data_IF_221130072943
#
_entry.id   IF_221130072943
#
_cell.length_a   1.000
_cell.length_b   1.000
_cell.length_c   1.000
_cell.angle_alpha   90.00
_cell.angle_beta   90.00
_cell.angle_gamma   90.00
#
_symmetry.space_group_name_H-M   'P 1'
#
loop_
_entity.id
_entity.type
_entity.pdbx_description
1 polymer ?
#
# COMPACT_ATOMS: atom_id res chain seq x y z
N UNK A 1 -9.91 -50.28 -3.30
CA UNK A 1 -11.76 -49.06 -3.79
C UNK A 1 -10.35 -47.60 -4.23
N UNK A 2 -11.34 -47.54 -5.33
CA UNK A 2 -10.73 -46.95 -6.43
C UNK A 2 -12.62 -46.56 -6.76
N UNK A 3 -12.70 -45.93 -5.86
CA UNK A 3 -13.56 -44.80 -5.82
C UNK A 3 -13.20 -43.59 -7.14
N UNK A 4 -14.26 -43.56 -8.17
CA UNK A 4 -14.17 -42.23 -8.97
C UNK A 4 -14.39 -41.17 -8.82
N UNK A 5 -13.05 -40.43 -8.74
CA UNK A 5 -13.35 -39.22 -8.33
C UNK A 5 -13.00 -38.50 -9.61
N UNK A 6 -14.16 -38.16 -10.30
CA UNK A 6 -14.55 -37.33 -11.11
C UNK A 6 -14.81 -35.89 -11.07
N UNK A 7 -14.35 -35.43 -10.45
CA UNK A 7 -14.28 -34.00 -9.73
C UNK A 7 -13.11 -33.02 -10.53
N UNK A 8 -13.72 -31.69 -10.26
CA UNK A 8 -11.98 -31.10 -11.20
C UNK A 8 -11.20 -31.58 -10.38
N UNK A 9 -11.00 -31.35 -8.90
CA UNK A 9 -9.36 -31.78 -8.49
C UNK A 9 -9.21 -32.90 -8.91
N UNK A 10 -9.48 -33.78 -8.72
CA UNK A 10 -9.16 -35.18 -9.56
C UNK A 10 -8.78 -35.06 -11.12
N UNK A 11 -9.22 -34.31 -11.49
CA UNK A 11 -8.35 -34.00 -12.83
C UNK A 11 -7.77 -33.17 -13.16
N UNK A 12 -7.47 -31.91 -12.03
CA UNK A 12 -6.33 -31.44 -12.38
C UNK A 12 -5.02 -32.07 -11.45
N UNK A 13 -5.41 -33.19 -10.10
CA UNK A 13 -4.26 -34.03 -9.93
C UNK A 13 -3.86 -34.63 -11.32
N UNK A 14 -4.38 -35.57 -12.02
CA UNK A 14 -4.32 -36.34 -13.15
C UNK A 14 -3.43 -35.77 -14.24
N UNK A 15 -3.62 -34.17 -14.34
CA UNK A 15 -2.94 -33.44 -15.22
C UNK A 15 -1.23 -33.15 -14.65
N UNK A 16 -1.29 -32.55 -13.66
CA UNK A 16 -0.25 -32.86 -12.04
C UNK A 16 0.65 -33.74 -12.60
N UNK A 17 0.26 -34.85 -12.13
CA UNK A 17 1.06 -35.77 -11.80
C UNK A 17 2.02 -36.48 -13.38
N UNK A 18 1.16 -36.33 -14.35
CA UNK A 18 1.49 -36.86 -15.62
C UNK A 18 2.80 -35.96 -16.22
N UNK A 19 2.35 -34.14 -16.70
CA UNK A 19 3.13 -33.63 -16.87
C UNK A 19 3.72 -32.78 -15.91
N UNK A 20 3.82 -32.59 -14.71
CA UNK A 20 4.42 -31.52 -14.00
C UNK A 20 5.50 -30.53 -14.27
N UNK A 21 6.51 -31.21 -15.17
CA UNK A 21 6.88 -30.10 -15.67
C UNK A 21 6.46 -28.92 -16.60
N UNK A 22 5.04 -29.71 -17.55
CA UNK A 22 4.56 -28.72 -18.23
C UNK A 22 3.98 -27.59 -17.92
N UNK A 23 2.96 -28.17 -16.37
CA UNK A 23 2.45 -27.58 -15.65
C UNK A 23 3.67 -25.92 -15.11
N UNK A 24 4.47 -26.66 -14.93
CA UNK A 24 5.42 -25.22 -14.04
C UNK A 24 6.14 -24.35 -15.41
N UNK A 25 6.11 -25.04 -16.45
CA UNK A 25 6.65 -24.09 -17.69
C UNK A 25 5.41 -23.50 -17.71
N UNK A 26 3.93 -23.81 -18.29
CA UNK A 26 3.26 -22.91 -18.20
C UNK A 26 3.16 -21.62 -17.07
N UNK A 27 3.13 -21.84 -15.98
CA UNK A 27 3.48 -21.11 -14.84
C UNK A 27 4.00 -20.13 -15.43
N UNK A 28 5.42 -20.62 -15.67
CA UNK A 28 6.63 -19.59 -15.85
C UNK A 28 6.66 -18.94 -17.12
N UNK A 29 6.12 -19.58 -18.12
CA UNK A 29 5.56 -19.07 -19.46
C UNK A 29 4.56 -17.65 -18.98
N UNK A 30 3.83 -18.08 -18.62
CA UNK A 30 2.71 -17.08 -18.12
C UNK A 30 3.54 -15.88 -17.18
N UNK A 31 4.23 -16.25 -16.47
CA UNK A 31 4.87 -14.88 -15.65
C UNK A 31 5.82 -14.16 -16.55
N UNK A 32 6.69 -14.83 -17.63
CA UNK A 32 7.35 -14.32 -18.74
C UNK A 32 6.48 -13.25 -19.64
N UNK A 33 5.23 -14.01 -20.34
CA UNK A 33 4.92 -13.45 -21.11
C UNK A 33 4.15 -12.07 -20.40
N UNK A 34 3.82 -12.18 -18.86
CA UNK A 34 2.64 -10.54 -18.97
C UNK A 34 3.86 -10.05 -18.07
N UNK A 35 4.95 -10.54 -17.58
CA UNK A 35 6.20 -9.63 -17.21
C UNK A 35 6.68 -8.90 -18.77
N UNK A 36 6.68 -9.26 -19.61
CA UNK A 36 6.56 -8.59 -21.13
C UNK A 36 6.14 -7.54 -22.11
N UNK A 37 4.38 -8.59 -21.68
CA UNK A 37 3.42 -7.62 -22.29
C UNK A 37 2.19 -6.75 -21.65
N UNK A 38 2.10 -6.96 -20.32
CA UNK A 38 1.64 -6.30 -19.43
C UNK A 38 2.18 -5.39 -18.37
N UNK A 39 1.81 -4.21 -18.36
CA UNK A 39 2.59 -2.78 -17.72
C UNK A 39 2.72 -3.61 -16.31
N UNK A 40 4.22 -2.80 -15.44
CA UNK A 40 4.64 -3.09 -14.33
C UNK A 40 3.01 -2.15 -13.51
N UNK A 41 2.65 -3.12 -12.29
CA UNK A 41 1.71 -2.52 -11.48
C UNK A 41 1.76 -1.08 -11.26
N UNK A 42 3.27 -0.46 -11.22
CA UNK A 42 3.64 0.73 -10.41
C UNK A 42 3.50 1.61 -11.80
N UNK A 43 4.19 0.88 -13.18
CA UNK A 43 3.51 2.12 -13.95
C UNK A 43 2.10 1.81 -14.15
N UNK A 44 1.58 1.10 -14.19
CA UNK A 44 -0.05 1.00 -14.38
C UNK A 44 -0.58 2.01 -13.41
N UNK A 45 0.22 2.25 -12.13
CA UNK A 45 -0.40 3.20 -11.26
C UNK A 45 -0.15 4.71 -11.39
N UNK A 46 1.33 5.00 -12.37
CA UNK A 46 1.88 5.82 -12.56
C UNK A 46 0.70 6.53 -13.83
N UNK A 47 -0.01 5.56 -14.72
CA UNK A 47 -0.38 6.28 -15.87
C UNK A 47 -2.23 6.35 -15.64
N UNK A 48 -2.27 5.77 -14.66
CA UNK A 48 -3.79 5.63 -14.20
C UNK A 48 -4.15 6.08 -12.47
N UNK A 49 -3.54 7.23 -12.02
CA UNK A 49 -3.76 7.35 -10.65
C UNK A 49 -5.56 7.71 -10.22
N UNK A 50 -5.44 7.59 -8.97
CA UNK A 50 -6.60 7.37 -8.26
C UNK A 50 -7.53 8.70 -7.63
N UNK A 51 -8.14 9.42 -7.79
CA UNK A 51 -8.98 10.36 -7.43
C UNK A 51 -9.22 10.08 -5.59
N UNK A 52 -8.52 10.66 -4.99
CA UNK A 52 -8.74 10.50 -3.57
C UNK A 52 -10.05 10.67 -3.05
N UNK A 53 -10.88 11.74 -3.49
CA UNK A 53 -12.07 12.47 -3.75
C UNK A 53 -13.44 11.73 -4.74
N UNK A 54 -14.11 11.47 -4.46
CA UNK A 54 -15.20 11.70 -5.72
C UNK A 54 -15.34 12.77 -6.33
N UNK A 55 -15.04 12.39 -7.84
CA UNK A 55 -15.24 13.86 -9.10
C UNK A 55 -17.00 14.51 -8.51
N UNK A 56 -17.79 14.16 -7.77
CA UNK A 56 -18.98 15.01 -7.44
C UNK A 56 -18.83 15.16 -6.30
N UNK A 57 -17.60 15.36 -5.72
CA UNK A 57 -18.32 15.83 -4.09
C UNK A 57 -18.11 17.12 -3.68
N UNK A 58 -18.73 18.23 -3.28
CA UNK A 58 -19.21 19.34 -3.65
C UNK A 58 -18.35 20.21 -3.58
N UNK A 59 -16.88 19.84 -2.78
CA UNK A 59 -15.52 20.38 -2.49
C UNK A 59 -15.02 20.26 -3.77
N UNK A 60 -14.97 19.42 -4.50
CA UNK A 60 -13.94 19.38 -5.86
C UNK A 60 -14.26 20.18 -6.80
N UNK A 61 -16.36 20.14 -7.11
CA UNK A 61 -16.51 21.18 -7.95
C UNK A 61 -16.45 22.37 -7.79
N UNK A 62 -16.29 22.92 -6.18
CA UNK A 62 -15.84 24.23 -6.03
C UNK A 62 -14.50 24.51 -6.07
N UNK A 63 -13.58 23.39 -6.22
CA UNK A 63 -12.37 23.72 -6.71
C UNK A 63 -12.34 24.25 -8.00
N UNK A 64 -13.12 23.36 -8.71
CA UNK A 64 -12.57 23.88 -10.19
C UNK A 64 -13.35 25.00 -10.96
N UNK A 65 -14.63 25.05 -10.12
CA UNK A 65 -15.28 26.60 -10.54
C UNK A 65 -14.70 27.73 -9.96
N UNK A 66 -13.41 27.73 -8.95
CA UNK A 66 -12.85 28.21 -8.53
C UNK A 66 -11.65 29.14 -9.56
N UNK A 67 -11.06 27.58 -10.25
CA UNK A 67 -10.12 27.71 -10.80
C UNK A 67 -10.28 28.08 -12.07
N UNK A 68 -11.86 27.83 -13.11
CA UNK A 68 -12.33 28.18 -14.16
C UNK A 68 -12.53 29.74 -13.77
N UNK A 69 -12.70 30.27 -12.95
CA UNK A 69 -13.58 32.07 -12.97
C UNK A 69 -12.17 32.41 -12.77
N UNK A 70 -11.02 32.17 -12.12
CA UNK A 70 -9.44 33.02 -11.51
C UNK A 70 -8.71 33.00 -12.57
N UNK A 71 -8.99 32.01 -13.16
CA UNK A 71 -8.02 31.39 -13.98
C UNK A 71 -6.36 31.26 -13.60
N UNK A 72 -6.74 30.70 -12.19
CA UNK A 72 -5.73 30.46 -11.47
C UNK A 72 -5.33 28.87 -11.51
N UNK A 73 -4.97 28.52 -12.74
CA UNK A 73 -4.36 27.12 -13.06
C UNK A 73 -2.59 27.31 -12.02
N UNK A 74 -3.06 26.67 -10.48
CA UNK A 74 -1.87 26.49 -9.84
C UNK A 74 -1.76 25.75 -8.48
N UNK A 75 -3.43 25.95 -8.02
CA UNK A 75 -3.36 26.29 -6.82
C UNK A 75 -3.68 24.37 -5.84
N UNK A 76 -3.26 23.37 -6.78
CA UNK A 76 -3.91 22.00 -5.98
C UNK A 76 -2.57 21.29 -5.68
N UNK A 77 -1.26 21.77 -6.17
CA UNK A 77 -0.36 21.16 -5.19
C UNK A 77 0.83 22.10 -4.45
N UNK A 78 0.78 22.99 -3.75
CA UNK A 78 1.34 23.67 -3.34
C UNK A 78 2.02 23.20 -2.07
N UNK A 79 3.60 23.61 -2.21
CA UNK A 79 4.38 22.91 -1.07
C UNK A 79 4.78 24.38 -0.39
N UNK A 80 4.98 24.32 0.89
CA UNK A 80 5.38 25.84 1.87
C UNK A 80 6.77 25.28 2.06
N UNK A 81 7.84 26.04 1.67
CA UNK A 81 9.08 25.69 2.48
C UNK A 81 8.88 27.16 3.78
N UNK A 82 9.21 26.52 4.41
CA UNK A 82 9.74 27.58 5.80
C UNK A 82 11.09 27.09 6.03
N UNK A 83 11.82 28.38 6.04
CA UNK A 83 13.00 28.88 6.34
C UNK A 83 13.39 29.72 7.81
N UNK A 84 13.97 29.06 8.42
CA UNK A 84 14.68 29.62 9.80
C UNK A 84 15.75 30.05 10.21
N UNK A 85 15.99 30.75 10.99
CA UNK A 85 17.31 31.20 11.64
C UNK A 85 17.09 31.93 13.24
N UNK A 86 17.21 30.73 14.05
CA UNK A 86 16.71 31.15 15.19
C UNK A 86 17.45 32.77 16.07
N UNK A 87 19.05 32.85 15.55
CA UNK A 87 19.70 34.19 15.89
C UNK A 87 19.11 35.33 15.07
N UNK A 88 18.23 35.40 14.39
CA UNK A 88 17.60 36.27 13.33
C UNK A 88 17.89 36.12 11.86
N UNK A 89 17.46 36.37 10.81
CA UNK A 89 17.51 36.46 9.73
C UNK A 89 18.46 37.33 9.10
N UNK A 90 19.67 37.35 8.31
CA UNK A 90 20.64 38.12 8.02
C UNK A 90 21.05 38.48 6.18
N UNK A 91 21.14 39.43 5.85
CA UNK A 91 21.77 39.65 4.59
C UNK A 91 22.33 38.16 3.76
N UNK A 92 22.87 37.02 4.63
CA UNK A 92 23.59 35.82 3.95
C UNK A 92 22.19 35.28 4.08
N UNK A 93 21.43 34.96 4.54
CA UNK A 93 20.75 33.93 4.80
C UNK A 93 19.54 34.55 3.68
N UNK A 94 18.99 35.69 3.20
CA UNK A 94 18.33 36.51 1.68
C UNK A 94 19.03 36.45 0.72
N UNK A 95 20.67 35.84 0.43
CA UNK A 95 21.32 35.35 -0.42
C UNK A 95 20.95 33.84 -0.89
N UNK A 96 21.49 33.41 0.32
CA UNK A 96 20.39 31.69 -0.11
C UNK A 96 19.14 31.47 -0.17
N UNK A 97 17.77 32.13 0.06
CA UNK A 97 16.66 32.45 -0.27
C UNK A 97 16.59 32.59 -1.71
N UNK A 98 17.41 33.78 -2.36
CA UNK A 98 17.59 33.88 -3.88
C UNK A 98 17.97 32.72 -4.76
N UNK A 99 19.15 31.91 -4.04
CA UNK A 99 19.95 31.26 -4.58
C UNK A 99 18.44 29.80 -4.96
N UNK A 100 17.63 29.57 -3.52
CA UNK A 100 16.78 28.70 -3.94
C UNK A 100 15.59 28.90 -4.74
N UNK A 101 14.55 30.14 -4.45
CA UNK A 101 13.42 30.61 -5.53
C UNK A 101 14.51 30.88 -6.70
N UNK A 102 15.37 31.11 -7.36
CA UNK A 102 16.27 30.76 -8.20
C UNK A 102 16.23 29.18 -8.97
N UNK A 103 16.57 28.81 -8.64
CA UNK A 103 16.82 27.39 -8.69
C UNK A 103 15.83 26.19 -8.91
N UNK A 104 14.51 27.32 -8.41
CA UNK A 104 13.12 26.33 -7.99
C UNK A 104 12.52 26.66 -9.52
N UNK A 105 12.58 28.39 -9.69
CA UNK A 105 12.34 28.62 -10.93
C UNK A 105 12.64 28.12 -12.18
N UNK A 106 14.23 27.76 -12.34
CA UNK A 106 14.85 26.98 -13.16
C UNK A 106 14.29 25.66 -13.11
N UNK A 107 14.02 24.88 -12.48
CA UNK A 107 13.30 23.60 -12.77
C UNK A 107 11.95 23.50 -13.24
N UNK A 108 11.70 23.97 -14.54
CA UNK A 108 10.37 24.08 -15.07
C UNK A 108 9.55 22.64 -14.90
N UNK A 109 10.88 21.60 -14.98
CA UNK A 109 10.14 20.12 -15.04
C UNK A 109 9.32 19.52 -13.69
N UNK A 110 9.78 20.20 -12.70
CA UNK A 110 9.23 19.75 -11.43
C UNK A 110 8.54 20.82 -10.52
N UNK A 111 8.92 21.83 -11.12
CA UNK A 111 8.21 22.94 -10.38
C UNK A 111 7.04 23.70 -11.43
N UNK A 112 5.97 23.95 -10.81
CA UNK A 112 5.09 25.03 -12.00
C UNK A 112 5.03 26.26 -11.71
N UNK A 113 5.18 26.62 -10.56
CA UNK A 113 5.10 28.39 -9.86
C UNK A 113 5.94 28.42 -8.68
N UNK A 114 6.80 29.27 -8.63
CA UNK A 114 7.51 30.03 -7.17
C UNK A 114 6.89 31.33 -7.15
N UNK A 115 6.04 31.19 -6.15
CA UNK A 115 5.97 32.96 -5.42
C UNK A 115 6.67 33.33 -4.28
N UNK A 116 7.35 34.24 -5.18
CA UNK A 116 8.77 34.99 -4.16
C UNK A 116 8.64 36.08 -3.81
N UNK A 117 9.44 36.84 -2.26
CA UNK A 117 9.00 38.71 -2.47
C UNK A 117 10.04 38.90 -2.66
N UNK A 118 10.83 38.52 -3.99
CA UNK A 118 12.41 39.12 -4.49
C UNK A 118 11.67 39.58 -5.96
N UNK A 119 11.04 38.63 -6.27
CA UNK A 119 10.40 39.54 -7.79
C UNK A 119 9.11 40.05 -7.70
N UNK A 120 8.41 39.81 -6.45
CA UNK A 120 7.05 40.31 -6.09
C UNK A 120 7.76 41.01 -4.23
N UNK A 121 8.25 42.14 -4.40
CA UNK A 121 8.33 43.12 -3.13
C UNK A 121 7.14 43.18 -2.34
N UNK A 122 6.06 43.55 -2.86
CA UNK A 122 4.89 43.84 -1.70
C UNK A 122 4.41 42.11 -0.80
N UNK A 123 5.33 41.15 -1.21
CA UNK A 123 4.91 40.00 -0.72
C UNK A 123 5.95 39.67 0.61
N UNK A 124 6.53 40.68 0.96
CA UNK A 124 7.54 40.46 1.42
C UNK A 124 7.39 40.49 3.47
N UNK A 125 6.60 41.39 3.30
CA UNK A 125 5.60 42.09 4.79
C UNK A 125 4.94 40.44 5.31
N UNK A 126 4.34 39.94 3.95
CA UNK A 126 3.29 38.40 4.24
C UNK A 126 4.12 37.39 4.66
N UNK A 127 5.25 37.40 3.75
CA UNK A 127 5.90 35.97 4.07
C UNK A 127 7.47 36.34 4.83
N UNK A 128 7.18 36.91 5.57
CA UNK A 128 8.18 37.48 6.50
C UNK A 128 7.55 37.18 8.03
N UNK A 129 8.37 36.56 9.06
CA UNK A 129 8.11 36.49 10.45
C UNK A 129 7.80 37.78 10.85
N UNK A 130 7.18 38.13 11.85
CA UNK A 130 7.10 39.58 12.47
C UNK A 130 8.04 39.47 13.86
N UNK A 131 8.92 38.42 14.22
CA UNK A 131 9.93 38.18 14.79
C UNK A 131 11.51 38.80 14.00
N UNK A 132 11.35 38.50 12.75
CA UNK A 132 12.52 38.43 12.23
C UNK A 132 12.89 37.26 11.64
N UNK A 133 13.03 36.09 11.99
CA UNK A 133 13.30 34.73 11.92
C UNK A 133 13.23 33.66 11.23
N UNK A 134 12.25 34.27 10.67
CA UNK A 134 11.58 33.30 9.24
C UNK A 134 10.76 34.14 8.56
N UNK A 135 11.14 32.85 7.21
CA UNK A 135 10.75 33.32 5.89
C UNK A 135 9.98 32.37 5.29
N UNK A 136 8.58 31.79 4.31
CA UNK A 136 8.23 30.67 4.28
C UNK A 136 8.28 31.11 2.44
N UNK A 137 8.36 29.98 1.51
CA UNK A 137 8.24 30.54 0.37
C UNK A 137 7.52 29.39 -0.67
N UNK A 138 6.48 29.60 -0.65
CA UNK A 138 5.52 28.91 -1.65
C UNK A 138 5.90 28.45 -2.91
N UNK A 139 6.02 27.13 -3.04
CA UNK A 139 6.36 26.27 -4.45
C UNK A 139 4.87 25.28 -4.93
N UNK A 140 4.65 26.13 -6.62
CA UNK A 140 3.65 24.78 -7.05
C UNK A 140 4.53 23.76 -7.40
N UNK A 141 4.12 22.83 -7.38
CA UNK A 141 4.59 21.24 -7.52
C UNK A 141 4.11 20.61 -9.26
N UNK A 142 4.65 20.47 -10.00
CA UNK A 142 3.94 19.28 -11.36
C UNK A 142 3.16 18.57 -10.44
N UNK A 143 2.30 17.90 -11.07
CA UNK A 143 1.33 16.70 -11.07
C UNK A 143 0.47 16.68 -9.87
N UNK A 144 -0.83 16.44 -9.38
CA UNK A 144 -1.58 16.53 -8.88
C UNK A 144 -1.32 15.85 -7.38
N UNK A 145 -1.93 16.34 -6.09
CA UNK A 145 -1.85 15.58 -5.00
C UNK A 145 -2.01 14.37 -4.67
N UNK A 146 -0.76 13.58 -4.55
CA UNK A 146 -0.82 11.97 -4.03
C UNK A 146 -1.14 11.10 -5.33
N UNK A 147 -0.37 12.03 -6.05
CA UNK A 147 -0.21 11.26 -8.05
C UNK A 147 1.62 11.05 -7.70
N UNK A 148 1.95 9.74 -8.35
CA UNK A 148 3.63 9.21 -8.13
C UNK A 148 4.09 11.16 -9.34
N UNK A 149 3.98 11.40 -9.61
CA UNK A 149 4.65 12.96 -10.76
C UNK A 149 4.22 14.42 -9.70
N UNK A 150 3.38 14.13 -8.89
CA UNK A 150 3.72 14.87 -7.63
C UNK A 150 4.79 14.19 -6.53
N UNK A 151 4.66 12.95 -6.14
CA UNK A 151 5.74 12.44 -5.29
C UNK A 151 7.64 12.60 -5.97
N UNK A 152 7.64 12.55 -7.41
CA UNK A 152 8.67 12.49 -8.32
C UNK A 152 9.05 14.43 -7.87
N UNK A 153 8.07 15.14 -8.47
CA UNK A 153 8.44 16.30 -8.02
C UNK A 153 8.91 17.15 -6.35
N UNK A 154 7.89 16.49 -5.57
CA UNK A 154 8.42 16.79 -4.35
C UNK A 154 9.87 16.32 -3.99
N UNK A 155 9.97 15.09 -3.80
CA UNK A 155 11.45 14.80 -4.16
C UNK A 155 12.53 15.26 -4.87
N UNK A 156 12.54 16.04 -5.91
CA UNK A 156 13.41 16.69 -6.72
C UNK A 156 13.38 18.33 -6.04
N UNK A 157 12.35 18.62 -5.62
CA UNK A 157 11.79 19.98 -4.60
C UNK A 157 12.75 19.70 -3.38
N UNK A 158 12.94 18.48 -2.49
CA UNK A 158 13.78 18.39 -1.41
C UNK A 158 14.97 18.37 -1.72
N UNK A 159 15.51 17.88 -2.82
CA UNK A 159 17.27 17.92 -3.78
C UNK A 159 17.12 19.31 -3.43
N UNK A 160 16.95 20.35 -3.93
CA UNK A 160 17.22 21.29 -4.22
C UNK A 160 17.03 22.11 -3.22
N UNK A 161 16.17 21.95 -2.33
CA UNK A 161 16.05 22.83 -0.62
C UNK A 161 17.58 22.26 -0.24
N UNK A 162 17.51 21.00 0.16
CA UNK A 162 19.05 20.95 0.82
C UNK A 162 19.77 21.37 0.13
N UNK A 163 20.32 20.75 -0.86
CA UNK A 163 21.39 21.67 -1.90
C UNK A 163 21.99 23.28 -1.98
N UNK A 164 20.45 23.65 -1.45
CA UNK A 164 20.89 25.27 -1.75
C UNK A 164 20.75 25.74 -0.37
N UNK A 165 20.73 24.89 0.98
CA UNK A 165 21.03 25.52 2.54
C UNK A 165 21.83 24.45 3.26
N UNK A 166 22.87 23.27 2.64
CA UNK A 166 23.75 23.09 2.67
C UNK A 166 24.48 23.72 3.36
N UNK A 167 25.48 23.71 4.67
CA UNK A 167 26.34 25.05 4.80
C UNK A 167 25.96 25.94 5.22
N UNK A 168 24.82 26.72 5.36
CA UNK A 168 24.24 27.95 5.80
C UNK A 168 23.40 28.09 6.88
N UNK A 169 23.57 28.92 7.63
CA UNK A 169 23.37 29.41 8.94
C UNK A 169 21.61 28.68 8.68
N UNK A 170 21.07 29.10 7.57
CA UNK A 170 19.04 28.76 7.38
C UNK A 170 19.05 26.81 7.64
N UNK A 171 17.81 26.78 8.63
CA UNK A 171 17.05 25.44 8.22
C UNK A 171 16.22 25.70 7.37
N UNK A 172 15.87 24.69 6.14
CA UNK A 172 14.61 24.66 5.99
C UNK A 172 14.22 23.69 6.26
N UNK A 173 12.85 23.49 6.21
CA UNK A 173 12.04 22.79 6.12
C UNK A 173 10.23 22.63 5.36
N UNK A 174 9.98 21.17 5.46
CA UNK A 174 8.76 21.42 4.16
C UNK A 174 7.35 21.38 4.98
N UNK A 175 6.10 22.21 4.24
CA UNK A 175 5.06 22.04 5.68
C UNK A 175 4.01 21.98 4.11
N UNK A 176 2.94 22.18 4.65
CA UNK A 176 1.20 21.75 3.88
C UNK A 176 1.11 20.66 3.47
N UNK A 177 -0.10 20.21 2.45
CA UNK A 177 -1.04 19.26 2.48
C UNK A 177 0.31 18.56 1.19
N UNK A 178 1.26 18.73 0.69
CA UNK A 178 2.19 18.56 -0.24
C UNK A 178 3.47 18.14 0.20
N UNK A 179 3.77 18.31 1.18
CA UNK A 179 4.96 17.96 1.85
C UNK A 179 4.04 16.66 3.08
N UNK A 180 2.98 16.96 3.70
CA UNK A 180 2.67 15.88 4.57
C UNK A 180 1.96 14.62 3.61
N UNK A 181 1.50 14.83 2.33
CA UNK A 181 1.28 13.73 1.41
C UNK A 181 2.72 13.05 0.70
N UNK A 182 3.78 14.24 0.74
CA UNK A 182 5.27 13.82 0.25
C UNK A 182 5.63 12.55 1.38
N UNK A 183 5.59 13.22 2.55
CA UNK A 183 6.21 12.79 3.58
C UNK A 183 5.68 11.41 4.27
N UNK A 184 4.41 11.04 3.92
CA UNK A 184 3.42 9.81 4.15
C UNK A 184 4.03 8.63 2.88
N UNK A 185 4.30 9.20 1.47
CA UNK A 185 4.39 8.38 0.30
C UNK A 185 5.80 7.82 1.08
N UNK A 186 6.92 8.83 1.51
CA UNK A 186 8.34 7.83 1.62
C UNK A 186 8.70 7.77 2.69
N UNK A 187 8.03 8.18 3.85
CA UNK A 187 8.03 7.38 4.74
C UNK A 187 7.07 5.77 4.87
N UNK A 188 6.25 5.72 3.96
CA UNK A 188 5.44 4.45 3.93
C UNK A 188 6.45 3.71 3.15
N UNK A 189 6.97 4.14 1.83
CA UNK A 189 8.06 3.36 1.37
C UNK A 189 8.93 2.84 2.22
N UNK A 190 9.61 3.55 3.18
CA UNK A 190 10.59 2.78 3.38
C UNK A 190 10.19 2.33 4.38
N UNK A 191 9.22 2.15 5.02
CA UNK A 191 8.16 1.37 6.32
C UNK A 191 7.73 0.18 5.81
N UNK A 192 7.24 0.32 4.72
CA UNK A 192 7.05 -1.04 3.64
C UNK A 192 7.74 -1.85 3.59
N UNK A 193 9.00 -1.13 3.05
CA UNK A 193 10.10 -2.16 2.49
C UNK A 193 10.58 -2.99 4.01
N UNK A 194 10.73 -2.38 5.08
CA UNK A 194 11.07 -2.65 6.60
C UNK A 194 10.04 -3.99 7.08
N UNK A 195 8.34 -4.03 6.60
CA UNK A 195 7.70 -4.92 6.99
C UNK A 195 7.44 -6.13 6.18
N UNK A 196 8.27 -5.61 4.62
CA UNK A 196 8.18 -6.83 3.95
C UNK A 196 9.30 -7.57 4.55
N UNK A 197 10.41 -6.96 4.22
CA UNK A 197 11.34 -8.37 5.07
C UNK A 197 11.21 -8.56 6.30
N UNK A 198 10.83 -8.28 7.39
CA UNK A 198 10.38 -8.63 8.82
C UNK A 198 9.10 -9.74 8.72
N UNK A 199 8.15 -9.63 7.50
CA UNK A 199 7.31 -10.33 7.55
C UNK A 199 7.49 -11.85 6.43
N UNK A 200 8.62 -11.54 5.91
CA UNK A 200 9.39 -12.70 5.39
C UNK A 200 10.40 -13.48 6.19
N UNK A 201 11.05 -12.68 6.85
CA UNK A 201 12.07 -13.15 8.08
C UNK A 201 11.06 -13.91 9.02
N UNK A 202 9.97 -13.58 9.40
CA UNK A 202 9.50 -14.02 10.44
C UNK A 202 8.32 -15.40 9.98
N UNK A 203 7.83 -15.07 8.56
CA UNK A 203 7.34 -16.44 8.06
C UNK A 203 8.35 -17.30 7.73
N UNK A 204 9.20 -16.94 6.90
CA UNK A 204 10.70 -18.27 6.77
C UNK A 204 10.86 -18.60 8.39
N UNK A 205 10.99 -18.07 9.31
CA UNK A 205 11.16 -18.12 10.64
C UNK A 205 10.41 -19.66 11.04
N UNK A 206 8.82 -19.06 10.92
CA UNK A 206 8.03 -20.35 11.03
C UNK A 206 8.02 -21.92 10.17
N UNK A 207 7.83 -21.37 9.13
CA UNK A 207 7.90 -22.35 8.17
C UNK A 207 9.18 -23.54 8.58
N UNK A 208 10.36 -22.65 8.82
CA UNK A 208 11.71 -23.97 9.41
C UNK A 208 11.36 -24.24 10.68
N UNK A 209 10.68 -23.38 11.58
CA UNK A 209 10.02 -24.59 12.89
C UNK A 209 9.29 -25.53 12.60
N UNK A 210 8.12 -25.26 11.45
CA UNK A 210 6.87 -26.15 11.35
C UNK A 210 7.51 -27.26 10.17
N UNK A 211 8.75 -27.13 9.40
CA UNK A 211 8.70 -28.49 8.28
C UNK A 211 10.41 -28.25 8.68
N UNK A 212 10.92 -27.82 9.76
CA UNK A 212 12.59 -27.99 9.65
C UNK A 212 13.59 -28.66 8.80
N UNK A 213 12.86 -28.51 7.01
CA UNK A 213 13.51 -28.63 5.95
C UNK A 213 13.90 -27.86 4.97
N UNK A 214 15.12 -27.40 4.62
CA UNK A 214 14.97 -26.12 3.66
C UNK A 214 14.33 -26.05 2.66
N UNK A 215 14.31 -27.45 1.91
CA UNK A 215 13.62 -27.48 0.61
C UNK A 215 11.98 -27.32 0.89
N UNK A 216 11.51 -28.16 1.48
CA UNK A 216 10.07 -27.73 2.41
C UNK A 216 9.57 -26.54 2.81
N UNK A 217 10.39 -25.41 3.05
CA UNK A 217 10.30 -24.39 3.28
C UNK A 217 9.91 -23.39 2.76
N UNK A 218 10.77 -23.43 1.38
CA UNK A 218 11.34 -22.60 0.67
C UNK A 218 9.81 -23.14 -0.65
N UNK A 219 9.44 -23.88 -0.29
CA UNK A 219 8.08 -24.01 -1.58
C UNK A 219 6.72 -23.31 -1.50
N UNK A 220 6.64 -22.83 -0.30
CA UNK A 220 5.09 -21.54 0.09
C UNK A 220 6.07 -20.77 -0.52
N UNK A 221 7.15 -19.93 -0.46
CA UNK A 221 7.66 -18.89 -0.59
C UNK A 221 7.59 -18.77 -1.92
N UNK A 222 8.64 -19.16 -2.77
CA UNK A 222 8.11 -19.70 -4.65
C UNK A 222 6.67 -19.46 -5.08
N UNK A 223 6.13 -20.65 -4.72
CA UNK A 223 4.46 -20.17 -5.24
C UNK A 223 3.93 -18.57 -4.74
N UNK A 224 4.27 -18.49 -3.57
CA UNK A 224 3.73 -17.04 -3.63
C UNK A 224 4.48 -15.73 -4.76
N UNK A 225 5.89 -15.80 -4.02
CA UNK A 225 6.38 -15.16 -5.42
C UNK A 225 6.01 -15.12 -6.80
N UNK A 226 6.00 -16.29 -7.12
CA UNK A 226 5.59 -16.62 -8.64
C UNK A 226 4.00 -16.11 -8.67
N UNK A 227 3.40 -16.49 -8.18
CA UNK A 227 1.85 -16.06 -7.91
C UNK A 227 1.78 -14.19 -8.01
N UNK A 228 2.57 -13.74 -7.04
CA UNK A 228 2.38 -12.16 -6.76
C UNK A 228 3.38 -11.61 -7.95
N UNK A 229 3.86 -12.14 -9.05
CA UNK A 229 4.36 -11.65 -10.02
C UNK A 229 3.47 -11.50 -11.15
N UNK A 230 2.66 -12.68 -11.00
CA UNK A 230 1.48 -12.91 -12.26
C UNK A 230 0.27 -11.91 -11.72
N UNK A 231 -0.03 -11.78 -10.30
CA UNK A 231 -1.37 -10.84 -9.97
C UNK A 231 -0.87 -9.44 -10.11
N UNK A 232 0.38 -8.90 -9.94
CA UNK A 232 0.74 -8.03 -10.37
C UNK A 232 0.72 -7.62 -11.52
N UNK A 233 1.30 -8.07 -12.26
CA UNK A 233 1.32 -8.16 -14.02
C UNK A 233 -0.58 -8.74 -14.56
N UNK A 234 -1.42 -9.32 -14.19
CA UNK A 234 -2.87 -9.43 -14.35
C UNK A 234 -3.60 -7.97 -13.96
N UNK A 235 -3.15 -7.59 -12.62
CA UNK A 235 -4.08 -6.24 -12.64
C UNK A 235 -3.66 -5.27 -12.78
N UNK A 236 -2.25 -4.98 -13.11
CA UNK A 236 -1.94 -4.06 -14.15
C UNK A 236 -2.16 -4.07 -15.64
N UNK A 237 -2.37 -5.09 -15.93
CA UNK A 237 -3.19 -5.13 -17.53
C UNK A 237 -4.43 -5.21 -17.24
N UNK A 238 -5.31 -5.19 -16.39
CA UNK A 238 -6.46 -4.91 -16.21
C UNK A 238 -6.59 -3.08 -15.47
N UNK A 239 -5.30 -2.57 -15.26
CA UNK A 239 -5.94 -1.07 -15.45
C UNK A 239 -5.94 -0.44 -16.15
N UNK A 240 -5.27 -0.63 -17.80
CA UNK A 240 -5.53 -0.86 -19.26
C UNK A 240 -6.47 -0.73 -19.78
N UNK A 241 -7.59 -1.58 -19.13
CA UNK A 241 -9.14 -1.94 -19.23
C UNK A 241 -9.92 -1.01 -18.33
N UNK A 242 -9.14 -0.36 -17.58
CA UNK A 242 -10.15 1.03 -17.20
C UNK A 242 -10.07 0.82 -15.43
N UNK A 243 -9.57 -0.10 -14.66
CA UNK A 243 -9.14 -0.72 -13.73
C UNK A 243 -8.32 0.47 -12.70
N UNK A 244 -8.85 1.63 -12.10
CA UNK A 244 -8.04 2.78 -11.32
C UNK A 244 -7.27 1.62 -10.43
N UNK A 245 -5.97 1.99 -10.05
CA UNK A 245 -5.07 1.21 -9.28
C UNK A 245 -4.34 2.38 -8.02
N UNK A 246 -4.53 2.31 -6.91
CA UNK A 246 -3.47 3.23 -5.74
C UNK A 246 -2.51 2.89 -5.70
N UNK A 247 -1.74 3.56 -5.37
CA UNK A 247 -0.22 3.04 -4.69
C UNK A 247 -0.76 2.18 -3.15
N UNK A 248 -1.75 2.41 -2.56
CA UNK A 248 -1.87 1.09 -1.61
C UNK A 248 -2.33 -0.41 -2.03
N UNK A 249 -3.01 -0.23 -3.30
CA UNK A 249 -2.80 -1.76 -4.32
C UNK A 249 -1.78 -2.59 -3.81
N UNK A 250 -0.40 -1.87 -4.25
CA UNK A 250 0.81 -2.90 -4.10
C UNK A 250 1.36 -3.25 -2.89
N UNK A 251 0.76 -2.67 -1.96
CA UNK A 251 0.90 -2.24 -0.12
C UNK A 251 0.22 -3.60 0.06
N UNK A 252 -1.10 -3.92 0.42
CA UNK A 252 -2.09 -4.69 0.36
C UNK A 252 -1.96 -6.39 -0.39
N UNK A 253 -1.56 -5.97 -1.68
CA UNK A 253 -1.42 -7.22 -3.02
C UNK A 253 -0.24 -7.94 -1.89
N UNK A 254 1.12 -7.31 -1.79
CA UNK A 254 2.16 -8.30 -1.33
C UNK A 254 1.84 -8.62 0.44
N UNK A 255 1.50 -8.16 0.70
CA UNK A 255 0.73 -8.48 1.92
C UNK A 255 -0.23 -9.74 2.07
N UNK A 256 -1.38 -9.52 1.40
CA UNK A 256 -2.32 -10.22 1.79
C UNK A 256 -1.96 -11.53 0.80
N UNK A 257 -0.93 -12.00 0.04
CA UNK A 257 -0.79 -12.75 -1.05
C UNK A 257 0.44 -13.18 -0.11
N UNK A 258 1.03 -13.17 0.80
CA UNK A 258 2.41 -13.45 1.32
C UNK A 258 1.27 -14.20 2.26
N UNK A 259 0.58 -13.66 3.54
CA UNK A 259 -0.23 -14.62 4.09
C UNK A 259 -1.20 -15.74 3.28
N UNK A 260 -2.31 -15.61 3.08
CA UNK A 260 -3.29 -16.37 1.99
C UNK A 260 -2.10 -17.28 1.52
N UNK A 261 -1.54 -16.70 0.63
CA UNK A 261 -1.12 -17.69 -0.51
C UNK A 261 -0.07 -18.80 0.14
N UNK A 262 0.88 -18.13 1.16
CA UNK A 262 1.55 -19.45 2.24
C UNK A 262 0.75 -20.22 2.97
N UNK A 263 -1.06 -19.62 3.72
CA UNK A 263 -1.75 -20.89 4.06
C UNK A 263 -2.04 -21.42 3.38
N UNK A 264 -2.20 -21.46 2.18
CA UNK A 264 -2.87 -22.32 0.84
C UNK A 264 -1.68 -23.33 0.88
N UNK A 265 -0.40 -22.67 0.56
CA UNK A 265 0.16 -23.42 0.51
C UNK A 265 1.08 -24.74 1.65
N UNK A 266 0.90 -24.05 2.84
CA UNK A 266 0.79 -24.89 3.98
C UNK A 266 -0.33 -26.21 4.51
N UNK A 267 -1.25 -25.61 4.02
CA UNK A 267 -3.07 -26.81 3.88
C UNK A 267 -2.42 -27.85 3.39
N UNK A 268 -1.75 -27.76 2.26
CA UNK A 268 -1.64 -28.81 1.04
C UNK A 268 -0.50 -29.54 1.47
N UNK A 269 0.52 -28.94 1.86
CA UNK A 269 1.87 -29.20 2.22
C UNK A 269 1.53 -30.37 3.05
N UNK A 270 0.91 -29.72 4.39
CA UNK A 270 0.54 -30.62 5.35
C UNK A 270 -0.23 -31.62 5.55
N UNK A 271 -0.98 -31.62 4.15
CA UNK A 271 -2.06 -32.58 3.86
C UNK A 271 -1.09 -33.71 3.38
N UNK A 272 -0.48 -33.08 2.51
CA UNK A 272 0.73 -34.34 1.83
C UNK A 272 1.38 -35.16 2.37
N UNK A 273 1.39 -34.26 3.56
CA UNK A 273 2.85 -35.30 4.29
C UNK A 273 1.90 -35.94 5.65
N UNK A 274 0.54 -35.68 6.03
CA UNK A 274 0.11 -37.04 6.41
C UNK A 274 -0.09 -38.44 5.57
N UNK A 275 -0.54 -37.77 4.14
CA UNK A 275 -0.40 -39.33 3.39
C UNK A 275 0.28 -40.07 3.34
N UNK A 276 1.60 -39.26 3.34
CA UNK A 276 3.40 -39.67 2.85
C UNK A 276 3.36 -40.57 4.32
N UNK A 277 3.07 -39.87 5.99
CA UNK A 277 2.85 -40.75 6.63
C UNK A 277 2.36 -42.15 6.98
N UNK A 278 1.03 -41.93 6.32
CA UNK A 278 -0.10 -43.18 6.17
C UNK A 278 0.63 -44.56 5.39
N UNK A 279 1.97 -43.81 4.45
CA UNK A 279 2.48 -44.57 3.09
C UNK A 279 2.00 -44.89 2.17
N UNK A 280 1.49 -43.50 1.29
CA UNK A 280 1.34 -43.84 0.45
C UNK A 280 2.53 -43.01 -0.59
N UNK A 281 2.86 -43.26 -1.91
CA UNK A 281 3.92 -42.89 -2.59
C UNK A 281 3.59 -41.31 -2.57
N UNK A 282 4.64 -40.63 -3.05
CA UNK A 282 4.48 -39.44 -2.99
C UNK A 282 3.55 -38.66 -4.47
N UNK A 283 3.29 -39.10 -5.66
CA UNK A 283 2.39 -38.79 -6.61
C UNK A 283 0.89 -38.98 -6.08
N UNK A 284 0.73 -39.94 -5.63
CA UNK A 284 -0.55 -40.68 -5.16
C UNK A 284 -0.96 -39.57 -3.76
N UNK A 285 0.22 -39.31 -2.74
CA UNK A 285 0.07 -38.61 -1.83
C UNK A 285 -0.56 -36.83 -2.24
N UNK A 286 0.30 -36.13 -3.40
CA UNK A 286 -0.08 -35.25 -4.26
C UNK A 286 -1.05 -34.82 -4.33
N UNK A 287 -2.04 -36.19 -4.88
CA UNK A 287 -3.62 -36.11 -5.61
C UNK A 287 -4.34 -36.23 -4.41
N UNK A 288 -4.19 -37.58 -3.21
CA UNK A 288 -5.45 -37.33 -2.42
C UNK A 288 -5.07 -36.52 -1.64
N UNK A 289 -4.09 -35.23 -1.37
CA UNK A 289 -4.66 -34.30 -0.75
C UNK A 289 -5.16 -33.33 -1.82
N UNK A 290 -4.89 -32.87 -3.06
CA UNK A 290 -5.55 -31.84 -3.60
C UNK A 290 -6.85 -32.10 -3.86
N UNK A 291 -7.21 -33.65 -3.70
CA UNK A 291 -8.61 -34.03 -3.96
C UNK A 291 -9.40 -33.72 -2.53
N UNK A 292 -8.65 -33.60 -1.53
CA UNK A 292 -9.28 -33.29 0.55
C UNK A 292 -8.98 -32.31 0.69
N UNK A 293 -8.32 -31.77 0.07
CA UNK A 293 -8.27 -30.39 1.07
C UNK A 293 -8.24 -28.83 -0.50
N UNK A 294 -8.22 -28.94 -1.67
CA UNK A 294 -8.57 -28.18 -2.82
C UNK A 294 -9.90 -27.96 -2.68
N UNK A 295 -10.91 -28.11 -2.23
CA UNK A 295 -12.19 -27.62 -2.24
C UNK A 295 -12.54 -26.86 -0.96
N UNK A 296 -11.80 -26.74 0.12
CA UNK A 296 -11.47 -25.88 1.38
C UNK A 296 -10.83 -25.28 1.24
N UNK A 297 -9.78 -25.33 0.27
CA UNK A 297 -9.06 -23.89 0.20
C UNK A 297 -9.88 -22.92 -0.84
N UNK A 298 -10.42 -23.42 -1.59
CA UNK A 298 -11.84 -22.69 -2.30
C UNK A 298 -12.51 -21.97 -1.93
N UNK A 299 -13.21 -22.42 -1.13
CA UNK A 299 -13.94 -22.04 -0.23
C UNK A 299 -13.58 -20.83 0.85
N UNK A 300 -12.66 -21.10 1.26
CA UNK A 300 -11.54 -19.94 1.49
C UNK A 300 -11.39 -18.57 0.91
N UNK A 301 -10.58 -19.05 -0.43
CA UNK A 301 -10.70 -18.18 -1.13
C UNK A 301 -11.50 -17.48 -1.93
N UNK A 302 -12.45 -17.80 -2.38
CA UNK A 302 -13.94 -17.59 -2.45
C UNK A 302 -14.52 -16.57 -1.40
N UNK A 303 -14.12 -16.76 -0.25
CA UNK A 303 -15.12 -15.80 0.95
C UNK A 303 -14.01 -14.66 0.93
N UNK A 304 -12.75 -14.48 1.39
CA UNK A 304 -12.09 -13.86 1.05
C UNK A 304 -12.16 -12.91 -0.43
N UNK A 305 -12.34 -13.29 -1.54
CA UNK A 305 -12.61 -12.91 -2.74
C UNK A 305 -13.89 -11.94 -3.10
N UNK A 306 -14.64 -12.19 -2.55
CA UNK A 306 -15.85 -11.07 -2.57
C UNK A 306 -15.97 -10.45 -1.51
N UNK A 307 -15.34 -11.01 -0.25
CA UNK A 307 -15.00 -9.87 0.77
C UNK A 307 -14.09 -8.43 -0.26
N UNK A 308 -13.12 -8.92 -0.63
CA UNK A 308 -12.52 -7.34 -1.23
C UNK A 308 -13.43 -7.27 -2.45
N UNK A 309 -14.10 -7.83 -2.98
CA UNK A 309 -15.33 -7.27 -4.00
C UNK A 309 -16.22 -6.63 -3.64
N UNK A 310 -16.34 -6.79 -2.28
CA UNK A 310 -17.32 -5.50 -1.66
C UNK A 310 -16.64 -4.08 -0.83
N UNK A 311 -15.67 -4.12 -1.06
CA UNK A 311 -15.09 -2.88 -1.09
C UNK A 311 -15.21 -1.82 -2.31
N UNK A 312 -15.34 -2.65 -3.53
CA UNK A 312 -15.86 -2.07 -4.87
C UNK A 312 -16.88 -1.48 -4.88
N UNK A 313 -17.93 -1.56 -3.42
CA UNK A 313 -19.29 -0.52 -3.42
C UNK A 313 -19.11 1.08 -2.22
N UNK A 314 -17.73 0.77 -1.87
CA UNK A 314 -17.16 2.09 -0.99
C UNK A 314 -17.19 3.18 -1.96
N UNK A 315 -17.08 4.40 -1.24
CA UNK A 315 -17.30 5.81 -2.02
C UNK A 315 -15.62 6.18 -2.02
N UNK A 316 -15.16 5.75 -1.75
CA UNK A 316 -13.57 6.24 -1.47
C UNK A 316 -13.12 5.74 -2.61
N UNK A 317 -11.80 6.41 -2.96
CA UNK A 317 -11.60 6.08 -4.76
C UNK A 317 -10.20 4.96 -4.07
N UNK A 318 -9.62 5.26 -3.13
CA UNK A 318 -8.51 4.28 -2.22
C UNK A 318 -9.02 3.18 -1.93
N UNK A 319 -10.58 3.07 -1.30
CA UNK A 319 -10.70 1.45 -1.10
C UNK A 319 -11.60 0.63 -2.15
N UNK A 320 -12.05 1.43 -2.69
CA UNK A 320 -12.73 0.97 -4.24
C UNK A 320 -12.21 0.52 -5.19
N UNK A 321 -10.59 0.89 -5.61
CA UNK A 321 -9.67 0.17 -6.05
C UNK A 321 -8.81 -1.08 -5.93
N UNK A 322 -8.74 -0.78 -4.17
CA UNK A 322 -8.38 -2.03 -4.02
C UNK A 322 -8.84 -3.25 -3.80
N UNK A 323 -10.27 -2.78 -3.77
CA UNK A 323 -11.27 -4.69 -3.29
C UNK A 323 -11.15 -5.19 -4.79
N UNK A 324 -11.17 -4.82 -5.68
CA UNK A 324 -10.92 -5.69 -6.88
C UNK A 324 -10.09 -6.08 -7.57
N UNK A 325 -8.34 -5.69 -7.47
CA UNK A 325 -7.43 -6.02 -7.52
C UNK A 325 -7.28 -6.77 -6.53
N UNK A 326 -7.50 -7.03 -5.14
CA UNK A 326 -7.03 -7.65 -3.90
C UNK A 326 -7.72 -9.16 -4.68
N UNK A 327 -8.97 -9.32 -4.76
CA UNK A 327 -9.92 -10.52 -5.36
C UNK A 327 -9.34 -10.95 -6.11
N UNK A 328 -8.80 -10.52 -7.61
CA UNK A 328 -7.93 -10.85 -8.52
C UNK A 328 -7.04 -12.02 -7.90
N UNK A 329 -6.08 -10.92 -7.18
CA UNK A 329 -4.61 -11.23 -6.93
C UNK A 329 -4.99 -12.81 -5.85
N UNK A 330 -5.74 -13.17 -5.00
CA UNK A 330 -6.29 -14.12 -3.67
C UNK A 330 -6.52 -14.90 -4.82
N UNK A 331 -7.34 -15.09 -5.73
CA UNK A 331 -8.10 -15.81 -7.41
C UNK A 331 -6.56 -16.46 -7.71
N UNK A 332 -5.77 -15.89 -8.35
CA UNK A 332 -4.57 -15.66 -8.85
C UNK A 332 -3.53 -16.91 -7.48
N UNK A 333 -3.76 -16.57 -6.79
CA UNK A 333 -2.91 -17.57 -5.75
C UNK A 333 -3.62 -18.44 -5.34
N UNK A 334 -4.95 -18.55 -4.95
CA UNK A 334 -5.65 -19.77 -5.01
C UNK A 334 -5.56 -20.76 -6.60
N UNK A 335 -5.53 -20.94 -7.83
CA UNK A 335 -5.21 -21.37 -8.57
C UNK A 335 -3.66 -21.78 -8.96
N UNK A 336 -3.00 -21.10 -8.18
CA UNK A 336 -1.79 -21.16 -7.95
C UNK A 336 -1.36 -22.75 -7.30
N UNK A 337 -1.81 -22.36 -5.88
CA UNK A 337 -1.89 -23.42 -5.15
C UNK A 337 -2.51 -24.36 -5.37
N UNK A 338 -3.38 -24.81 -6.21
CA UNK A 338 -4.15 -26.01 -6.54
C UNK A 338 -3.20 -26.89 -8.03
N UNK A 339 -2.53 -25.90 -8.42
CA UNK A 339 -2.26 -25.72 -10.09
C UNK A 339 -0.04 -26.43 -9.83
N UNK A 340 0.41 -24.87 -9.94
CA UNK A 340 1.57 -24.91 -9.28
C UNK A 340 2.33 -25.34 -8.14
N UNK A 341 1.77 -25.75 -7.15
CA UNK A 341 2.44 -25.78 -6.12
C UNK A 341 2.35 -27.47 -6.32
N UNK A 342 1.20 -28.40 -6.52
CA UNK A 342 1.37 -29.78 -6.39
C UNK A 342 2.27 -29.92 -7.64
N UNK A 343 2.28 -29.35 -8.67
CA UNK A 343 3.46 -29.91 -9.88
C UNK A 343 4.75 -30.07 -9.25
N UNK A 344 5.38 -28.53 -8.47
CA UNK A 344 6.60 -28.31 -7.71
C UNK A 344 6.39 -29.85 -6.95
N UNK A 345 5.18 -30.12 -6.08
CA UNK A 345 5.59 -31.18 -4.79
C UNK A 345 5.94 -32.42 -5.74
N UNK A 346 5.08 -32.43 -6.84
CA UNK A 346 5.80 -34.01 -7.75
C UNK A 346 6.76 -34.21 -7.79
N UNK A 347 7.35 -32.97 -8.14
CA UNK A 347 9.48 -33.25 -8.74
C UNK A 347 9.85 -33.63 -7.42
N UNK A 348 9.93 -32.42 -6.17
CA UNK A 348 10.26 -32.65 -5.34
C UNK A 348 10.28 -33.86 -4.57
N UNK A 349 8.88 -33.89 -4.68
CA UNK A 349 8.49 -35.43 -3.62
C UNK A 349 8.83 -36.62 -3.98
N UNK A 350 9.03 -36.96 -5.49
CA UNK A 350 9.84 -38.13 -6.51
C UNK A 350 11.01 -38.21 -5.62
N UNK A 351 11.66 -36.97 -5.59
CA UNK A 351 13.40 -37.05 -4.92
C UNK A 351 13.37 -37.24 -3.62
N UNK A 352 12.35 -37.26 -2.84
CA UNK A 352 12.17 -37.44 -1.44
C UNK A 352 12.65 -36.12 -0.75
N UNK A 353 13.35 -35.56 -1.51
CA UNK A 353 13.65 -33.80 -0.42
C UNK A 353 12.63 -33.22 0.09
N UNK A 354 10.99 -33.34 0.42
CA UNK A 354 10.38 -32.92 1.01
C UNK A 354 9.71 -34.04 1.98
N UNK A 355 10.36 -34.98 2.62
CA UNK A 355 10.10 -36.20 3.49
C UNK A 355 9.52 -35.73 5.01
N UNK A 356 8.33 -36.01 5.20
CA UNK A 356 8.02 -35.47 6.54
C UNK A 356 8.55 -35.46 7.75
N UNK A 357 9.51 -34.93 8.71
CA UNK A 357 10.03 -35.26 9.95
C UNK A 357 8.89 -35.49 11.12
N UNK A 358 9.45 -36.50 11.89
CA UNK A 358 8.34 -36.87 12.99
C UNK A 358 7.71 -35.75 13.69
N UNK A 359 6.11 -34.85 13.61
CA UNK A 359 5.36 -34.88 14.21
C UNK A 359 5.13 -34.56 15.61
N UNK A 360 5.90 -33.87 16.52
CA UNK A 360 5.35 -33.71 17.99
C UNK A 360 4.27 -33.58 17.91
N UNK A 361 3.56 -35.00 18.83
CA UNK A 361 2.02 -34.93 19.31
C UNK A 361 1.84 -34.00 20.43
N UNK A 362 1.47 -32.85 20.03
CA UNK A 362 1.23 -31.46 20.99
C UNK A 362 -0.21 -31.80 22.22
N UNK A 363 0.40 -32.95 23.45
CA UNK A 363 -0.20 -32.66 24.34
C UNK A 363 -1.02 -31.86 24.35
N UNK A 364 -0.73 -30.69 24.66
CA UNK A 364 -1.56 -29.37 24.62
C UNK A 364 -2.50 -29.35 24.00
N UNK A 365 -3.00 -29.50 22.76
CA UNK A 365 -4.04 -29.24 22.02
C UNK A 365 -5.19 -30.13 22.08
N UNK A 366 -4.42 -31.36 22.35
CA UNK A 366 -5.28 -32.73 22.73
C UNK A 366 -5.67 -32.25 24.13
N UNK A 367 -5.54 -32.06 24.94
CA UNK A 367 -5.65 -31.42 26.61
C UNK A 367 -6.71 -30.34 26.42
N UNK A 368 -6.66 -29.59 25.75
CA UNK A 368 -7.23 -28.24 25.39
C UNK A 368 -8.53 -28.64 25.03
N UNK A 369 -8.57 -29.44 23.86
CA UNK A 369 -9.86 -30.33 22.43
C UNK A 369 -10.63 -30.56 23.82
N UNK A 370 -10.28 -31.87 24.60
CA UNK A 370 -10.92 -32.57 25.56
C UNK A 370 -12.00 -31.32 26.50
N UNK A 371 -11.04 -30.35 27.06
CA UNK A 371 -11.74 -29.69 28.23
C UNK A 371 -12.58 -28.59 27.16
N UNK A 372 -12.40 -28.33 25.97
CA UNK A 372 -13.38 -27.48 25.22
C UNK A 372 -14.87 -28.30 25.36
N UNK A 373 -14.39 -29.36 24.61
CA UNK A 373 -15.67 -30.52 24.67
C UNK A 373 -16.39 -30.79 26.44
N UNK A 374 -15.85 -31.04 27.24
CA UNK A 374 -15.65 -31.15 28.26
C UNK A 374 -16.75 -30.20 29.08
N UNK A 375 -17.14 -29.03 28.73
CA UNK A 375 -17.55 -27.53 29.01
C UNK A 375 -17.63 -26.54 28.23
N UNK A 376 -18.76 -26.82 26.94
CA UNK A 376 -18.77 -26.10 26.13
C UNK A 376 -19.22 -24.69 26.21
N UNK A 377 -20.48 -24.71 27.44
CA UNK A 377 -21.46 -23.16 27.53
C UNK A 377 -20.17 -22.58 28.70
N UNK A 378 -19.34 -22.73 29.05
CA UNK A 378 -18.42 -22.00 29.81
C UNK A 378 -17.63 -21.24 28.99
N UNK A 379 -16.85 -22.16 28.42
CA UNK A 379 -15.46 -21.59 27.13
C UNK A 379 -16.43 -20.76 26.57
N UNK A 380 -17.59 -21.28 25.17
CA UNK A 380 -18.43 -19.73 25.02
C UNK A 380 -18.59 -18.73 25.73
N UNK A 381 -19.15 -18.79 26.86
CA UNK A 381 -19.99 -17.80 27.76
C UNK A 381 -18.03 -16.99 28.28
N UNK A 382 -16.98 -17.89 28.63
CA UNK A 382 -16.00 -16.37 28.75
C UNK A 382 -15.26 -16.24 27.46
N UNK A 383 -15.65 -16.87 26.15
CA UNK A 383 -14.95 -16.04 25.42
C UNK A 383 -15.89 -14.90 24.48
N UNK A 384 -17.21 -15.04 24.70
CA UNK A 384 -17.97 -14.63 24.59
C UNK A 384 -17.98 -13.07 25.46
N UNK A 385 -18.08 -12.89 26.62
CA UNK A 385 -17.73 -11.72 27.20
C UNK A 385 -16.23 -11.33 27.25
N UNK A 386 -15.30 -12.09 26.77
CA UNK A 386 -13.94 -11.21 26.36
C UNK A 386 -14.06 -10.64 25.25
N UNK A 387 -14.62 -11.42 24.14
CA UNK A 387 -14.94 -10.45 22.91
C UNK A 387 -16.05 -9.74 22.89
N UNK A 388 -16.64 -9.46 23.94
CA UNK A 388 -17.76 -7.97 24.26
C UNK A 388 -17.33 -7.10 24.83
N UNK A 389 -16.10 -7.03 25.59
CA UNK A 389 -14.85 -6.59 26.28
C UNK A 389 -14.36 -5.90 25.31
N UNK A 390 -13.64 -6.39 24.57
CA UNK A 390 -12.72 -6.78 23.88
C UNK A 390 -13.91 -5.00 22.36
N UNK A 391 -14.76 -5.54 21.95
CA UNK A 391 -15.60 -5.16 21.21
C UNK A 391 -16.00 -3.32 21.74
N UNK A 392 -16.38 -3.14 23.29
CA UNK A 392 -16.99 -2.04 23.80
C UNK A 392 -15.23 -0.97 23.68
N UNK A 393 -14.40 -1.36 23.77
CA UNK A 393 -13.05 -0.37 22.97
C UNK A 393 -13.45 -0.01 21.84
N UNK A 394 -14.38 -0.49 20.85
CA UNK A 394 -14.94 0.13 19.57
C UNK A 394 -15.65 1.38 19.76
N UNK A 395 -16.29 1.76 20.73
CA UNK A 395 -17.06 2.66 21.42
C UNK A 395 -16.40 3.82 21.63
N UNK A 396 -15.02 3.67 21.95
CA UNK A 396 -14.27 4.59 22.23
C UNK A 396 -13.12 5.36 21.11
N UNK A 397 -13.57 4.70 20.12
CA UNK A 397 -12.61 5.56 18.37
C UNK A 397 -13.09 6.92 18.74
N UNK A 398 -11.73 7.58 18.44
CA UNK A 398 -12.00 8.85 18.39
C UNK A 398 -11.64 8.89 16.41
N UNK A 399 -12.73 9.59 15.46
CA UNK A 399 -12.36 10.12 14.95
C UNK A 399 -11.70 11.21 14.06
N UNK A 400 -9.68 11.23 13.35
CA UNK A 400 -9.76 12.38 13.04
C UNK A 400 -9.25 12.37 11.83
N UNK A 401 -8.74 13.41 11.36
CA UNK A 401 -8.77 13.61 9.90
C UNK A 401 -7.05 14.10 9.21
N UNK A 402 -6.43 13.85 11.05
CA UNK A 402 -5.21 15.10 10.97
C UNK A 402 -4.12 14.16 10.48
N UNK A 403 -3.85 14.21 9.20
CA UNK A 403 -2.70 13.01 8.60
C UNK A 403 -1.33 13.49 9.32
N UNK A 404 -1.13 14.52 9.72
CA UNK A 404 0.58 14.73 10.52
C UNK A 404 0.49 14.03 11.62
N UNK A 405 -0.55 13.34 12.73
CA UNK A 405 -0.36 12.59 13.49
C UNK A 405 -0.13 11.38 12.79
N UNK A 406 -0.73 10.69 11.89
CA UNK A 406 -0.21 9.32 10.60
C UNK A 406 1.55 9.55 10.70
N UNK A 407 1.79 11.00 10.81
CA UNK A 407 3.27 10.85 10.53
C UNK A 407 4.25 10.66 11.79
N UNK A 408 5.64 10.10 11.55
CA UNK A 408 5.93 10.48 12.76
C UNK A 408 6.65 12.12 13.49
N UNK A 409 7.39 12.04 14.69
CA UNK A 409 7.45 13.64 14.95
C UNK A 409 8.22 14.31 14.40
N UNK A 410 9.29 13.16 13.89
CA UNK A 410 10.75 13.73 13.09
C UNK A 410 10.72 13.60 11.55
N UNK A 411 9.23 13.52 10.41
CA UNK A 411 8.70 13.85 9.54
C UNK A 411 9.01 15.60 9.06
N UNK A 412 10.12 15.36 7.94
CA UNK A 412 10.01 16.76 7.46
C UNK A 412 8.87 17.95 7.43
N UNK A 413 7.86 17.61 6.99
CA UNK A 413 6.47 18.01 6.97
C UNK A 413 5.82 18.37 8.51
N UNK A 414 6.05 17.64 9.32
CA UNK A 414 5.63 17.91 11.10
C UNK A 414 6.62 18.71 11.55
N UNK A 415 7.83 18.90 11.47
CA UNK A 415 8.74 19.54 12.04
C UNK A 415 9.00 21.50 10.87
N UNK A 416 8.01 21.10 10.17
CA UNK A 416 7.97 22.09 9.13
C UNK A 416 6.59 23.29 10.00
N UNK A 417 5.44 22.20 10.12
CA UNK A 417 3.98 22.53 10.90
C UNK A 417 4.46 23.28 12.24
N UNK A 418 5.33 22.41 12.62
CA UNK A 418 5.88 23.47 14.05
C UNK A 418 7.23 24.55 14.02
N UNK A 419 7.47 24.64 12.81
CA UNK A 419 8.36 25.60 12.32
C UNK A 419 7.65 27.09 11.99
N UNK A 420 6.64 26.80 11.26
CA UNK A 420 5.53 27.93 10.82
C UNK A 420 4.52 28.34 12.31
N UNK A 421 4.16 27.39 12.91
CA UNK A 421 3.43 27.83 13.91
C UNK A 421 4.22 28.57 15.21
N UNK A 422 5.21 28.61 15.42
CA UNK A 422 5.98 28.88 16.14
C UNK A 422 6.54 30.28 15.57
N UNK A 423 6.53 30.76 14.39
CA UNK A 423 6.60 32.10 14.00
C UNK A 423 5.99 32.84 13.22
N UNK A 424 4.92 32.53 12.83
CA UNK A 424 3.88 33.04 12.19
C UNK A 424 2.67 32.32 12.61
N UNK A 425 1.53 33.85 12.86
CA UNK A 425 0.04 33.64 13.14
C UNK A 425 -0.45 32.52 12.60
N UNK A 426 -1.30 31.64 13.24
CA UNK A 426 -2.21 30.20 13.04
C UNK A 426 -3.48 30.67 11.58
N UNK A 427 -3.82 31.87 11.67
CA UNK A 427 -4.48 32.11 10.52
C UNK A 427 -3.87 32.02 8.74
N UNK A 428 -2.86 32.37 8.99
CA UNK A 428 -1.60 32.44 7.71
C UNK A 428 -1.07 30.80 7.55
N UNK A 429 -1.15 29.91 8.11
CA UNK A 429 -1.03 28.74 7.58
C UNK A 429 -2.15 27.37 7.25
N UNK A 430 -3.45 27.87 7.46
CA UNK A 430 -4.09 26.88 6.92
C UNK A 430 -5.48 27.51 6.48
N UNK A 431 -5.25 28.37 5.23
CA UNK A 431 -6.56 29.36 4.62
C UNK A 431 -7.93 28.43 4.34
N UNK A 432 -8.99 28.82 4.40
CA UNK A 432 -10.21 28.18 4.27
C UNK A 432 -10.64 28.99 3.17
N UNK A 433 -11.10 28.61 1.76
CA UNK A 433 -11.59 29.42 0.53
C UNK A 433 -13.27 29.00 0.80
N UNK A 434 -13.56 30.43 0.95
CA UNK A 434 -15.48 30.60 0.24
C UNK A 434 -15.52 30.51 -0.64
N UNK A 435 -15.60 30.24 -1.77
CA UNK A 435 -16.43 30.44 -2.99
C UNK A 435 -17.78 31.53 -3.44
N UNK A 436 -17.90 32.53 -3.78
CA UNK A 436 -18.86 33.31 -3.64
C UNK A 436 -19.17 33.41 -5.27
N UNK A 437 -20.02 33.11 -5.75
CA UNK A 437 -21.06 33.36 -7.09
C UNK A 437 -22.06 33.82 -7.36
N UNK A 438 -21.71 35.28 -7.46
CA UNK A 438 -23.31 36.23 -7.76
C UNK A 438 -23.28 36.41 -9.66
N UNK A 439 -24.53 36.54 -9.53
CA UNK A 439 -24.95 36.91 -11.08
C UNK A 439 -25.06 38.19 -11.30
N UNK A 440 -24.48 39.08 -10.29
CA UNK A 440 -24.41 40.86 -10.57
C UNK A 440 -22.80 41.04 -10.18
N UNK A 441 -22.51 42.08 -10.44
CA UNK A 441 -20.89 42.61 -10.71
C UNK A 441 -20.35 42.91 -8.63
N UNK A 442 -20.23 42.66 -8.30
CA UNK A 442 -19.91 42.70 -6.50
C UNK A 442 -18.39 43.64 -6.58
N UNK A 443 -18.06 43.97 -7.94
CA UNK A 443 -16.70 45.38 -7.22
C UNK A 443 -18.09 46.57 -7.46
N UNK A 444 -19.10 46.62 -7.77
CA UNK A 444 -19.81 47.74 -7.61
C UNK A 444 -20.69 48.01 -6.07
N UNK A 445 -20.70 49.12 -5.74
CA UNK A 445 -21.74 49.85 -4.53
C UNK A 445 -22.94 48.86 -4.67
N UNK A 446 -23.75 48.85 -5.56
CA UNK A 446 -24.56 48.71 -5.83
C UNK A 446 -25.40 46.66 -6.04
N UNK A 447 -23.70 46.33 -5.97
CA UNK A 447 -23.85 45.24 -6.38
C UNK A 447 -23.44 44.61 -4.94
N UNK A 448 -22.74 45.20 -3.62
CA UNK A 448 -22.31 44.33 -2.51
C UNK A 448 -23.65 45.22 -1.70
#
# INVERSE_FOLDING_TARGET
MAENTGGIYGLIAQIVRRAPVFVIGLWIGLAAVLALTAPSLQKAIEDHPVDLLPKDAPVMETTRQMVESFQESGAQNILLIVLTNENGLTPADEQTYRILAARMREDTRDVSMVQDFITKPPLREMMSSTDGKAWYLPVGLQGELATPESGKAYVGALKIIKDATQGTSLKAFTTGPTATVGDLTVVGERDLHKVEITTAALVLLILLIVYRNPVTMMLPLIVVGVSLGIAQAAVGGLAQMGLSISNQTLTFMTAMMMGAGVDYAVFLISRYHEYIKQGLASDDAVAAALESIGKVVAASAATVAVTFLGMGFTKLGILSTVGPALSVSILIAFVASVTFLPAVLVLVGRRGWITPRRAYANKIWHRSGINIVKRPGAHLAVSLVVLVILATCGAMVKFGYDDRKNLPPWADSNQGYAAIEKHFPVNSTLPQYLYIKSPHDLRTPRGL
#
